data_IF_193086113080
#
_entry.id   IF_193086113080
#
_cell.length_a   1.000
_cell.length_b   1.000
_cell.length_c   1.000
_cell.angle_alpha   90.00
_cell.angle_beta   90.00
_cell.angle_gamma   90.00
#
_symmetry.space_group_name_H-M   'P 1'
#
loop_
_entity.id
_entity.type
_entity.pdbx_description
1 polymer ?
#
# COMPACT_ATOMS: atom_id res chain seq x y z
N UNK A 1 15.57 -14.73 10.35
CA UNK A 1 15.72 -12.73 10.00
C UNK A 1 14.27 -12.20 9.74
N UNK A 2 13.23 -12.53 10.33
CA UNK A 2 12.18 -12.26 9.76
C UNK A 2 11.67 -10.47 10.05
N UNK A 3 12.53 -9.77 9.52
CA UNK A 3 11.54 -8.18 9.56
C UNK A 3 9.88 -8.32 9.47
N UNK A 4 9.60 -8.33 10.97
CA UNK A 4 8.14 -7.84 10.96
C UNK A 4 7.86 -6.65 10.02
N UNK A 5 7.75 -6.59 8.88
CA UNK A 5 6.96 -5.57 8.19
C UNK A 5 5.54 -5.24 8.60
N UNK A 6 5.08 -3.98 9.02
CA UNK A 6 4.60 -3.61 9.80
C UNK A 6 2.97 -3.92 8.65
N UNK A 7 2.01 -5.18 9.03
CA UNK A 7 1.22 -6.23 8.40
C UNK A 7 0.74 -5.45 7.52
N UNK A 8 0.09 -3.66 7.71
CA UNK A 8 -0.46 -2.65 6.66
C UNK A 8 0.27 -2.23 5.74
N UNK A 9 1.90 -1.68 5.91
CA UNK A 9 2.27 -1.14 4.91
C UNK A 9 2.30 -2.43 3.73
N UNK A 10 2.59 -3.82 3.98
CA UNK A 10 2.90 -4.98 3.62
C UNK A 10 1.98 -5.06 2.35
N UNK A 11 0.43 -5.15 3.16
CA UNK A 11 -0.87 -5.06 2.50
C UNK A 11 -1.01 -3.98 1.29
N UNK A 12 -0.74 -2.45 1.55
CA UNK A 12 -0.56 -1.91 0.65
C UNK A 12 0.40 -1.98 -0.27
N UNK A 13 1.74 -2.72 0.06
CA UNK A 13 2.40 -2.71 -1.34
C UNK A 13 2.09 -3.72 -2.45
N UNK A 14 1.61 -5.23 -1.52
CA UNK A 14 0.73 -6.01 -2.28
C UNK A 14 -0.81 -5.96 -3.73
N UNK A 15 -1.36 -4.48 -2.33
CA UNK A 15 -2.36 -4.17 -3.10
C UNK A 15 -1.87 -3.31 -4.31
N UNK A 16 -0.67 -2.33 -4.27
CA UNK A 16 -0.65 -1.51 -5.31
C UNK A 16 -0.01 -2.35 -6.62
N UNK A 17 0.90 -3.24 -6.15
CA UNK A 17 2.07 -3.85 -7.39
C UNK A 17 0.94 -5.15 -8.00
N UNK A 18 -0.08 -5.41 -7.59
CA UNK A 18 -1.20 -6.65 -8.19
C UNK A 18 -2.12 -5.69 -8.86
N UNK A 19 -2.61 -3.90 -8.74
CA UNK A 19 -3.42 -3.34 -9.41
C UNK A 19 -2.26 -2.57 -10.43
N UNK A 20 -1.02 -2.32 -10.15
CA UNK A 20 -0.29 -2.13 -11.15
C UNK A 20 0.02 -2.92 -12.31
N UNK A 21 0.39 -3.85 -12.32
CA UNK A 21 -0.09 -5.31 -13.28
C UNK A 21 -0.95 -5.20 -14.16
N UNK A 22 -2.27 -5.23 -13.30
CA UNK A 22 -3.68 -5.38 -13.62
C UNK A 22 -3.80 -4.02 -14.85
N UNK A 23 -2.94 -2.44 -14.75
CA UNK A 23 -3.40 -1.79 -15.13
C UNK A 23 -2.50 -1.99 -16.20
N UNK A 24 -0.85 -2.20 -16.24
CA UNK A 24 -0.30 -2.20 -17.08
C UNK A 24 -0.80 -3.55 -18.22
N UNK A 25 -1.40 -4.81 -17.70
CA UNK A 25 -2.17 -5.44 -19.07
C UNK A 25 -3.17 -4.99 -19.79
N UNK A 26 -3.81 -3.88 -19.38
CA UNK A 26 -5.01 -2.89 -19.83
C UNK A 26 -4.25 -1.80 -20.09
N UNK A 27 -3.57 -1.74 -21.48
CA UNK A 27 -3.03 -0.75 -21.97
C UNK A 27 -3.81 0.03 -22.52
N UNK A 28 -4.47 0.79 -22.49
CA UNK A 28 -5.45 2.17 -22.29
C UNK A 28 -4.86 3.43 -21.87
N UNK A 29 -4.54 4.80 -22.92
CA UNK A 29 -4.25 5.74 -22.15
C UNK A 29 -5.06 6.15 -20.79
N UNK A 30 -6.13 5.82 -20.87
CA UNK A 30 -7.41 6.09 -19.81
C UNK A 30 -6.31 5.22 -18.08
N UNK A 31 -5.72 4.61 -18.26
CA UNK A 31 -5.10 4.47 -17.35
C UNK A 31 -3.01 4.63 -16.52
N UNK A 32 -2.82 5.46 -17.59
CA UNK A 32 -1.93 6.33 -17.09
C UNK A 32 -1.74 7.36 -15.62
N UNK A 33 -2.34 7.78 -15.82
CA UNK A 33 -2.84 8.42 -14.33
C UNK A 33 -3.21 7.41 -12.88
N UNK A 34 -3.70 6.58 -13.59
CA UNK A 34 -3.36 5.66 -12.24
C UNK A 34 -2.23 4.92 -11.95
N UNK A 35 -1.77 4.43 -12.99
CA UNK A 35 -0.10 3.97 -13.15
C UNK A 35 0.88 4.71 -12.47
N UNK A 36 1.05 6.20 -12.36
CA UNK A 36 1.51 7.23 -11.64
C UNK A 36 1.06 6.87 -10.49
N UNK A 37 -0.03 7.02 -10.13
CA UNK A 37 -0.49 7.30 -8.12
C UNK A 37 0.08 5.87 -7.99
N UNK A 38 0.17 4.99 -8.18
CA UNK A 38 0.23 3.54 -7.98
C UNK A 38 1.87 3.34 -8.01
N UNK A 39 2.99 3.96 -8.88
CA UNK A 39 4.20 4.25 -8.51
C UNK A 39 4.65 4.83 -7.53
N UNK A 40 4.07 6.22 -7.13
CA UNK A 40 4.15 6.85 -5.88
C UNK A 40 4.19 6.22 -4.46
N UNK A 41 2.96 5.53 -4.45
CA UNK A 41 2.89 4.66 -3.21
C UNK A 41 3.59 3.65 -2.99
N UNK A 42 4.35 2.55 -3.89
CA UNK A 42 5.41 2.02 -4.48
C UNK A 42 6.20 2.63 -3.71
N UNK A 43 6.86 3.64 -4.15
CA UNK A 43 7.93 4.40 -3.94
C UNK A 43 8.13 4.91 -2.60
N UNK A 44 6.93 5.40 -2.10
CA UNK A 44 6.76 6.39 -0.98
C UNK A 44 6.99 4.75 0.07
N UNK A 45 5.94 2.95 -0.21
CA UNK A 45 6.78 2.16 0.54
C UNK A 45 8.41 1.46 0.63
N UNK A 46 8.49 1.48 -0.79
CA UNK A 46 10.08 1.19 -0.72
C UNK A 46 11.28 1.63 0.26
N UNK A 47 10.66 3.47 0.45
CA UNK A 47 11.53 4.00 0.92
C UNK A 47 11.72 4.34 2.78
N UNK A 48 10.08 3.06 2.72
CA UNK A 48 10.11 3.51 4.32
C UNK A 48 11.17 2.52 4.98
N UNK A 49 11.95 3.58 6.40
CA UNK A 49 12.32 3.19 6.83
C UNK A 49 12.55 1.59 7.98
N UNK A 50 12.58 0.28 7.42
CA UNK A 50 11.97 -0.87 8.09
C UNK A 50 12.31 -1.17 9.45
N UNK A 51 13.88 -0.83 9.11
CA UNK A 51 14.94 -1.32 10.03
C UNK A 51 15.45 -0.35 11.07
N UNK A 52 14.66 1.02 10.93
CA UNK A 52 15.19 1.74 11.87
C UNK A 52 13.65 2.30 13.01
N UNK A 53 13.91 1.49 14.32
CA UNK A 53 12.97 2.41 15.10
C UNK A 53 13.48 3.38 15.77
N UNK A 54 14.80 4.08 15.38
CA UNK A 54 14.66 5.68 15.93
C UNK A 54 14.49 6.58 14.91
N UNK A 55 13.50 5.98 13.87
CA UNK A 55 13.14 7.31 12.98
C UNK A 55 12.23 8.30 14.16
N UNK A 56 12.27 9.09 13.91
CA UNK A 56 11.83 10.42 14.42
C UNK A 56 10.16 10.40 13.48
N UNK A 57 10.17 10.23 11.93
CA UNK A 57 9.29 10.77 11.05
C UNK A 57 8.08 9.41 10.87
N UNK A 58 8.24 8.41 11.38
CA UNK A 58 7.93 6.84 11.21
C UNK A 58 6.75 7.27 10.72
N UNK A 59 5.74 7.58 11.64
CA UNK A 59 4.46 8.00 11.93
C UNK A 59 3.65 8.98 11.18
N UNK A 60 4.37 10.42 10.82
CA UNK A 60 4.27 10.89 9.62
C UNK A 60 4.30 10.36 8.23
N UNK A 61 5.81 9.21 7.82
CA UNK A 61 5.46 8.81 6.27
C UNK A 61 4.53 7.40 6.75
N UNK A 62 4.23 7.32 7.93
CA UNK A 62 3.12 6.09 7.75
C UNK A 62 1.63 6.21 7.67
N UNK A 63 1.46 8.01 7.77
CA UNK A 63 -0.01 9.05 7.76
C UNK A 63 -0.01 8.90 6.28
N UNK A 64 1.43 9.60 5.45
CA UNK A 64 1.20 9.67 4.27
C UNK A 64 0.91 8.71 3.56
N UNK A 65 1.77 7.21 3.40
CA UNK A 65 1.07 6.07 2.76
C UNK A 65 -0.10 5.94 2.65
N UNK A 66 -1.01 6.29 4.10
CA UNK A 66 -2.24 5.84 4.39
C UNK A 66 -3.37 6.81 3.46
N UNK A 67 -2.54 7.93 3.26
CA UNK A 67 -3.08 9.39 2.83
C UNK A 67 -3.19 8.88 0.98
N UNK A 68 -1.74 8.41 0.54
CA UNK A 68 -1.80 8.39 -0.39
C UNK A 68 -2.72 6.65 -0.92
N UNK A 69 -2.58 5.73 -0.40
CA UNK A 69 -3.36 4.63 -0.26
C UNK A 69 -5.24 4.91 -0.98
N UNK A 70 -5.18 5.79 0.55
CA UNK A 70 -6.64 6.31 0.09
C UNK A 70 -7.07 6.55 -1.30
N UNK A 71 -6.27 7.48 -1.48
CA UNK A 71 -5.57 8.49 -3.03
C UNK A 71 -5.80 7.48 -4.16
N UNK A 72 -5.15 6.23 -3.56
CA UNK A 72 -4.93 5.33 -4.96
C UNK A 72 -7.04 4.20 -5.05
N UNK A 73 -7.23 4.20 -3.74
CA UNK A 73 -8.62 3.74 -3.77
C UNK A 73 -9.38 4.23 -4.70
N UNK A 74 -9.54 5.70 -4.21
CA UNK A 74 -10.45 6.49 -4.81
C UNK A 74 -10.46 6.65 -6.15
N UNK A 75 -9.11 6.46 -6.86
CA UNK A 75 -9.03 6.53 -8.29
C UNK A 75 -9.16 5.70 -8.88
N UNK A 76 -8.99 4.49 -8.22
CA UNK A 76 -9.71 3.22 -8.97
C UNK A 76 -11.20 2.69 -8.63
N UNK A 77 -11.86 3.72 -7.85
CA UNK A 77 -12.93 3.50 -7.64
C UNK A 77 -14.22 2.38 -6.69
N UNK A 78 -12.93 1.87 -5.42
CA UNK A 78 -13.15 0.97 -4.75
C UNK A 78 -12.85 1.81 -3.85
N UNK A 79 -13.64 0.66 -2.44
CA UNK A 79 -13.60 1.44 -1.01
C UNK A 79 -12.36 0.95 -0.31
N UNK A 80 -12.19 2.44 0.26
CA UNK A 80 -10.76 1.95 1.13
C UNK A 80 -10.77 1.53 2.53
N UNK A 81 -12.13 1.06 2.91
CA UNK A 81 -12.66 0.45 3.73
C UNK A 81 -11.76 -0.62 4.30
N UNK A 82 -10.62 -1.02 4.22
CA UNK A 82 -9.15 -1.62 4.24
C UNK A 82 -9.77 -2.28 5.80
N UNK A 83 -10.47 -2.81 6.22
CA UNK A 83 -10.42 -3.01 8.00
C UNK A 83 -9.46 -4.53 7.87
N UNK A 84 -8.00 -4.20 8.40
CA UNK A 84 -7.13 -5.02 8.58
C UNK A 84 -7.20 -5.26 10.10
N UNK A 85 -8.43 -6.12 10.06
CA UNK A 85 -8.71 -6.69 11.70
C UNK A 85 -7.44 -7.45 12.38
N UNK A 86 -6.25 -6.62 12.84
CA UNK A 86 -5.39 -7.81 14.03
C UNK A 86 -5.52 -8.91 14.87
N UNK A 87 -6.89 -9.29 14.87
CA UNK A 87 -7.66 -10.38 14.71
C UNK A 87 -6.89 -11.59 13.59
N UNK A 88 -5.96 -12.29 13.66
CA UNK A 88 -5.89 -13.09 12.86
C UNK A 88 -7.25 -14.05 12.98
N UNK A 89 -7.16 -14.25 11.32
CA UNK A 89 -8.82 -15.20 11.25
C UNK A 89 -8.32 -16.34 12.25
N UNK A 90 -9.26 -16.59 13.32
CA UNK A 90 -9.43 -17.74 14.07
C UNK A 90 -9.64 -18.49 12.91
N UNK A 91 -8.57 -19.36 12.52
CA UNK A 91 -8.85 -20.82 11.98
C UNK A 91 -8.91 -21.71 12.87
N UNK A 92 -10.17 -22.00 13.63
CA UNK A 92 -10.88 -23.05 14.33
C UNK A 92 -10.95 -24.26 13.06
N UNK A 93 -9.98 -25.14 13.34
CA UNK A 93 -10.27 -26.15 12.85
C UNK A 93 -10.74 -27.28 13.16
#
# INVERSE_FOLDING_TARGET
>A
HGILINPQVGCYLGFAQTWHCLLHKCSGEKNSKKIRVLDSLIGMIQKFPYEDSSYDKLQEDLEKIRGKYKQVCSILNIQSDFRISTERPSLTF
#
